data_IF_125761286837
#
_entry.id   IF_125761286837
#
_cell.length_a   1.000
_cell.length_b   1.000
_cell.length_c   1.000
_cell.angle_alpha   90.00
_cell.angle_beta   90.00
_cell.angle_gamma   90.00
#
_symmetry.space_group_name_H-M   'P 1'
#
loop_
_entity.id
_entity.type
_entity.pdbx_description
1 polymer ?
#
# COMPACT_ATOMS: atom_id res chain seq x y z
N UNK A 1 61.90 27.89 0.35
CA UNK A 1 62.30 28.33 1.38
C UNK A 1 61.59 29.00 2.46
N UNK A 2 61.78 28.81 3.86
CA UNK A 2 61.50 29.49 4.54
C UNK A 2 60.97 30.84 4.98
N UNK A 3 59.97 30.49 6.13
CA UNK A 3 59.22 30.60 6.80
C UNK A 3 57.92 31.36 7.38
N UNK A 4 56.90 30.86 8.78
CA UNK A 4 57.32 30.91 9.73
C UNK A 4 56.00 30.04 10.72
N UNK A 5 56.11 29.78 11.32
CA UNK A 5 56.18 29.61 12.89
C UNK A 5 55.63 30.84 13.86
N UNK A 6 54.77 30.39 13.79
CA UNK A 6 53.80 31.29 15.25
C UNK A 6 53.56 30.30 15.92
N UNK A 7 54.18 30.07 17.72
CA UNK A 7 53.62 29.26 18.23
C UNK A 7 53.14 30.07 19.32
N UNK A 8 52.35 29.43 20.46
CA UNK A 8 51.28 29.62 21.72
C UNK A 8 50.47 30.47 21.59
N UNK A 9 48.97 30.26 22.66
CA UNK A 9 49.47 29.79 23.84
C UNK A 9 47.74 29.25 23.77
N UNK A 10 48.40 27.93 25.02
CA UNK A 10 47.03 27.47 25.69
C UNK A 10 46.23 28.04 26.49
N UNK A 11 45.18 28.13 26.69
CA UNK A 11 43.90 27.88 27.98
C UNK A 11 42.97 27.12 28.15
N UNK A 12 43.54 26.04 28.82
CA UNK A 12 42.32 25.14 29.24
C UNK A 12 40.67 25.58 29.46
N UNK A 13 39.75 25.70 29.72
CA UNK A 13 38.64 25.87 30.24
C UNK A 13 37.41 24.73 30.15
N UNK A 14 38.11 24.00 31.25
CA UNK A 14 36.90 22.83 31.28
C UNK A 14 35.60 22.98 32.21
N UNK A 15 34.95 23.24 31.02
CA UNK A 15 33.64 23.72 31.57
C UNK A 15 32.71 22.22 31.42
N UNK A 16 32.92 21.93 32.85
CA UNK A 16 31.90 20.22 33.11
C UNK A 16 30.82 20.77 33.21
N UNK A 17 30.14 20.76 31.75
CA UNK A 17 28.44 20.91 31.85
C UNK A 17 28.03 19.67 31.67
N UNK A 18 27.80 19.13 32.83
CA UNK A 18 26.50 18.10 32.96
C UNK A 18 25.26 17.62 32.39
N UNK A 19 25.47 17.53 31.62
CA UNK A 19 23.71 17.44 31.11
C UNK A 19 22.81 16.76 32.15
N UNK A 20 22.00 18.19 32.30
CA UNK A 20 21.05 17.58 33.61
C UNK A 20 19.57 16.41 33.05
N UNK A 21 20.42 15.29 32.87
CA UNK A 21 19.14 14.42 32.72
C UNK A 21 17.98 14.25 33.86
N UNK A 22 17.10 15.43 34.16
CA UNK A 22 16.45 15.03 35.01
C UNK A 22 15.44 16.57 34.59
N UNK A 23 14.45 16.16 33.37
CA UNK A 23 13.60 16.65 33.69
C UNK A 23 12.01 15.54 32.44
N UNK A 24 11.75 13.97 33.56
CA UNK A 24 10.94 13.58 33.33
C UNK A 24 9.83 13.69 34.24
N UNK A 25 8.86 14.20 33.73
CA UNK A 25 7.72 14.43 34.48
C UNK A 25 7.03 15.86 34.59
N UNK A 26 6.52 16.36 33.47
CA UNK A 26 5.80 16.86 33.11
C UNK A 26 4.77 16.73 32.03
N UNK A 27 3.88 15.71 32.08
CA UNK A 27 3.11 15.70 31.11
C UNK A 27 2.31 16.33 30.80
N UNK A 28 2.17 17.39 29.59
CA UNK A 28 1.31 18.47 29.80
C UNK A 28 0.23 17.43 29.36
N UNK A 29 -1.01 17.69 29.83
CA UNK A 29 -2.16 17.45 29.59
C UNK A 29 -3.11 17.30 28.02
N UNK A 30 -2.47 18.69 27.11
CA UNK A 30 -2.38 18.83 25.96
C UNK A 30 -1.65 17.72 25.15
N UNK A 31 -0.63 17.85 25.24
CA UNK A 31 0.27 16.95 24.72
C UNK A 31 -0.08 15.39 24.43
N UNK A 32 -0.80 15.17 25.60
CA UNK A 32 -1.32 13.56 25.53
C UNK A 32 -2.42 13.33 24.78
N UNK A 33 -3.42 14.69 25.00
CA UNK A 33 -4.67 14.67 24.33
C UNK A 33 -4.12 14.99 22.57
N UNK A 34 -3.02 15.54 22.10
CA UNK A 34 -2.82 15.63 20.95
C UNK A 34 -2.35 13.85 20.58
N UNK A 35 -2.02 13.51 20.89
CA UNK A 35 -0.99 12.00 20.87
C UNK A 35 -2.30 11.23 20.44
N UNK A 36 -3.51 11.47 21.04
CA UNK A 36 -4.41 10.79 21.15
C UNK A 36 -5.29 10.48 20.11
N UNK A 37 -5.53 12.00 19.54
CA UNK A 37 -6.01 12.60 18.30
C UNK A 37 -5.05 11.57 16.69
N UNK A 38 -3.95 12.06 17.25
CA UNK A 38 -2.97 11.55 15.95
C UNK A 38 -3.09 10.17 15.95
N UNK A 39 -3.25 9.38 17.01
CA UNK A 39 -3.17 8.02 17.25
C UNK A 39 -4.81 7.33 16.70
N UNK A 40 -6.04 7.88 16.59
CA UNK A 40 -7.25 7.67 16.00
C UNK A 40 -7.07 7.98 14.96
N UNK A 41 -6.83 9.22 14.32
CA UNK A 41 -6.50 9.31 13.10
C UNK A 41 -5.48 8.61 12.17
N UNK A 42 -5.01 7.85 12.78
CA UNK A 42 -4.03 6.61 11.79
C UNK A 42 -4.74 5.29 12.20
N UNK A 43 -5.81 5.52 12.97
CA UNK A 43 -6.13 3.91 13.26
C UNK A 43 -7.75 4.35 12.39
N UNK A 44 -8.11 5.01 12.06
CA UNK A 44 -9.06 5.45 10.84
C UNK A 44 -8.62 5.33 9.64
N UNK A 45 -7.58 5.79 9.20
CA UNK A 45 -6.50 5.30 7.85
C UNK A 45 -6.14 4.22 7.72
N UNK A 46 -5.63 3.06 8.67
CA UNK A 46 -5.79 1.52 8.97
C UNK A 46 -6.83 1.53 8.01
N UNK A 47 -7.63 1.32 8.73
CA UNK A 47 -9.34 0.80 8.72
C UNK A 47 -9.67 1.47 6.72
N UNK A 48 -9.84 2.71 6.87
CA UNK A 48 -10.14 2.51 5.33
C UNK A 48 -9.60 2.14 4.44
N UNK A 49 -7.56 2.17 4.78
CA UNK A 49 -6.87 1.51 3.93
C UNK A 49 -7.18 -0.21 3.91
N UNK A 50 -7.47 -0.83 4.57
CA UNK A 50 -7.87 -2.02 4.65
C UNK A 50 -9.12 -2.10 4.17
N UNK A 51 -10.27 -1.81 4.42
CA UNK A 51 -11.50 -2.19 3.30
C UNK A 51 -10.85 -1.52 2.17
N UNK A 52 -10.45 -0.61 1.42
CA UNK A 52 -10.10 -1.11 -0.09
C UNK A 52 -9.00 -2.00 -0.46
N UNK A 53 -8.12 -2.46 0.52
CA UNK A 53 -7.51 -3.69 -0.07
C UNK A 53 -8.17 -5.11 0.10
N UNK A 54 -9.04 -5.00 0.61
CA UNK A 54 -9.74 -6.03 0.98
C UNK A 54 -11.12 -5.95 0.06
N UNK A 55 -11.80 -5.15 -0.33
CA UNK A 55 -12.17 -4.90 -1.27
C UNK A 55 -11.76 -5.28 -3.04
N UNK A 56 -10.88 -5.13 -3.43
CA UNK A 56 -9.66 -5.58 -4.22
C UNK A 56 -9.63 -7.03 -4.13
N UNK A 57 -9.04 -7.27 -3.00
CA UNK A 57 -9.13 -9.08 -3.13
C UNK A 57 -10.52 -9.84 -2.94
N UNK A 58 -11.82 -9.22 -3.06
CA UNK A 58 -12.71 -10.11 -2.93
C UNK A 58 -12.79 -9.51 -4.61
N UNK A 59 -13.15 -8.97 -4.99
CA UNK A 59 -13.28 -8.80 -6.52
C UNK A 59 -12.36 -9.72 -7.36
N UNK A 60 -11.12 -9.53 -6.95
CA UNK A 60 -10.04 -10.57 -7.59
C UNK A 60 -10.25 -12.01 -7.51
N UNK A 61 -10.79 -12.50 -6.10
CA UNK A 61 -11.20 -13.99 -5.74
C UNK A 61 -12.68 -14.11 -6.45
N UNK A 62 -13.63 -12.92 -6.89
CA UNK A 62 -14.97 -13.24 -7.40
C UNK A 62 -14.54 -13.40 -8.72
N UNK A 63 -13.60 -12.91 -9.71
CA UNK A 63 -13.23 -13.13 -11.13
C UNK A 63 -12.73 -14.33 -11.59
N UNK A 64 -11.67 -14.71 -10.34
CA UNK A 64 -10.60 -15.95 -10.56
C UNK A 64 -11.92 -16.82 -10.41
N UNK A 65 -13.22 -16.80 -9.19
CA UNK A 65 -13.83 -18.18 -9.60
C UNK A 65 -14.76 -18.32 -10.87
N UNK A 66 -14.86 -17.18 -11.56
CA UNK A 66 -15.84 -16.61 -12.19
C UNK A 66 -14.75 -17.02 -13.82
N UNK A 67 -13.57 -16.96 -13.90
CA UNK A 67 -12.89 -17.57 -15.17
C UNK A 67 -12.77 -18.87 -14.97
N UNK A 68 -12.51 -19.14 -13.27
CA UNK A 68 -11.87 -20.79 -13.37
C UNK A 68 -13.25 -21.83 -13.97
N UNK A 69 -14.24 -21.11 -13.69
CA UNK A 69 -15.18 -21.97 -14.48
C UNK A 69 -15.34 -21.83 -16.06
N UNK A 70 -14.67 -21.65 -16.64
CA UNK A 70 -14.03 -21.53 -18.41
C UNK A 70 -13.38 -22.55 -18.79
N UNK A 71 -12.22 -23.09 -17.53
CA UNK A 71 -11.29 -24.45 -17.09
C UNK A 71 -12.01 -25.85 -18.12
N UNK A 72 -10.80 -26.58 -18.88
CA UNK A 72 -10.88 -27.67 -19.63
C UNK A 72 -12.07 -29.03 -18.69
N UNK A 73 -12.50 -28.58 -17.52
CA UNK A 73 -12.99 -29.62 -17.00
C UNK A 73 -14.46 -28.65 -17.14
N UNK A 74 -14.68 -27.79 -17.40
CA UNK A 74 -16.03 -27.01 -16.92
C UNK A 74 -17.26 -26.92 -18.15
N UNK A 75 -16.76 -27.75 -19.25
CA UNK A 75 -17.64 -28.15 -20.43
C UNK A 75 -18.73 -29.08 -19.63
N UNK A 76 -18.79 -29.67 -18.97
CA UNK A 76 -19.81 -30.64 -17.32
C UNK A 76 -20.54 -29.00 -17.41
N UNK A 77 -20.02 -28.30 -16.65
CA UNK A 77 -20.89 -27.26 -15.79
C UNK A 77 -20.78 -26.00 -15.95
N UNK A 78 -20.29 -26.02 -17.50
CA UNK A 78 -20.77 -24.38 -17.79
C UNK A 78 -22.21 -24.00 -17.86
N UNK A 79 -22.89 -22.62 -17.67
CA UNK A 79 -23.88 -22.43 -17.96
C UNK A 79 -24.40 -22.27 -19.41
N UNK A 80 -25.72 -22.76 -19.22
CA UNK A 80 -26.64 -22.89 -21.01
C UNK A 80 -27.84 -21.68 -20.51
N UNK A 81 -28.04 -21.31 -21.98
CA UNK A 81 -29.23 -20.51 -22.29
C UNK A 81 -29.22 -19.47 -20.99
N UNK A 82 -30.67 -18.99 -20.43
CA UNK A 82 -30.69 -17.58 -19.27
C UNK A 82 -29.38 -17.74 -18.07
N UNK A 83 -29.15 -18.64 -17.67
CA UNK A 83 -28.21 -19.04 -16.96
C UNK A 83 -26.83 -18.57 -17.17
N UNK A 84 -26.13 -18.74 -18.68
CA UNK A 84 -25.36 -18.15 -19.33
C UNK A 84 -24.91 -16.55 -19.22
N UNK A 85 -25.91 -16.15 -19.66
CA UNK A 85 -26.81 -14.38 -19.87
C UNK A 85 -26.05 -13.86 -18.45
N UNK A 86 -26.69 -14.28 -17.02
CA UNK A 86 -26.30 -14.43 -15.90
C UNK A 86 -24.80 -14.11 -15.71
N UNK A 87 -24.38 -15.80 -15.92
CA UNK A 87 -22.97 -16.02 -16.01
C UNK A 87 -21.55 -14.75 -16.27
N UNK A 88 -22.51 -14.01 -17.82
CA UNK A 88 -21.67 -13.03 -18.32
C UNK A 88 -21.96 -11.62 -17.70
N UNK A 89 -22.92 -11.50 -17.24
CA UNK A 89 -23.67 -10.17 -16.39
C UNK A 89 -22.84 -10.19 -15.68
N UNK A 90 -22.27 -11.23 -14.34
CA UNK A 90 -21.83 -11.47 -13.42
C UNK A 90 -20.33 -11.24 -13.69
N UNK A 91 -19.70 -11.85 -14.50
CA UNK A 91 -18.48 -11.57 -14.95
C UNK A 91 -17.89 -10.10 -15.26
N UNK A 92 -18.92 -9.72 -16.01
CA UNK A 92 -18.48 -8.39 -16.63
C UNK A 92 -18.83 -7.19 -15.44
N UNK A 93 -19.39 -7.72 -14.35
CA UNK A 93 -20.02 -6.75 -13.13
C UNK A 93 -18.51 -6.82 -12.43
N UNK A 94 -17.90 -8.04 -12.27
CA UNK A 94 -16.76 -8.39 -11.66
C UNK A 94 -15.70 -7.94 -11.66
N UNK A 95 -15.44 -8.04 -12.99
CA UNK A 95 -14.48 -7.03 -14.11
C UNK A 95 -14.18 -5.34 -13.57
N UNK A 96 -15.72 -4.75 -13.95
CA UNK A 96 -15.58 -3.69 -13.45
C UNK A 96 -15.35 -3.57 -12.38
N UNK A 97 -15.83 -4.19 -11.19
CA UNK A 97 -15.66 -3.80 -9.72
C UNK A 97 -14.02 -4.22 -9.48
N UNK A 98 -13.29 -5.16 -9.88
CA UNK A 98 -11.75 -4.97 -9.68
C UNK A 98 -11.46 -3.85 -10.43
N UNK A 99 -11.33 -3.39 -11.24
CA UNK A 99 -11.03 -1.91 -11.90
C UNK A 99 -10.92 -1.19 -11.38
N UNK A 100 -12.44 -0.72 -10.67
CA UNK A 100 -12.77 0.34 -9.79
C UNK A 100 -12.14 0.84 -8.65
N UNK A 101 -11.80 -0.57 -8.05
CA UNK A 101 -10.87 -1.32 -7.21
C UNK A 101 -9.74 -0.72 -7.00
N UNK A 102 -9.09 -1.61 -8.20
CA UNK A 102 -7.37 -1.35 -8.53
C UNK A 102 -7.14 -0.09 -8.67
N UNK A 103 -7.87 1.27 -9.10
CA UNK A 103 -8.00 2.55 -9.10
C UNK A 103 -7.78 3.11 -8.17
N UNK A 104 -8.94 2.94 -7.28
CA UNK A 104 -9.54 3.38 -6.14
C UNK A 104 -8.34 3.15 -4.96
N UNK A 105 -7.77 2.10 -5.01
CA UNK A 105 -6.35 2.20 -3.56
C UNK A 105 -5.15 2.39 -3.66
N UNK A 106 -4.78 2.83 -5.17
CA UNK A 106 -3.79 3.86 -5.45
C UNK A 106 -4.33 5.68 -5.20
N UNK A 107 -5.41 6.17 -5.40
CA UNK A 107 -5.50 7.32 -4.90
C UNK A 107 -5.85 7.63 -3.49
N UNK A 108 -6.17 6.13 -2.88
CA UNK A 108 -6.16 6.53 -1.47
C UNK A 108 -5.14 6.44 -0.83
N UNK A 109 -4.00 5.59 -1.49
CA UNK A 109 -2.39 5.68 -0.43
C UNK A 109 -2.15 7.23 -0.98
N UNK A 110 -2.50 7.77 -1.62
CA UNK A 110 -1.43 9.24 -2.28
C UNK A 110 -2.57 10.02 -1.31
N UNK A 111 -4.07 9.66 -1.09
CA UNK A 111 -4.48 10.63 -0.35
C UNK A 111 -3.97 10.36 0.97
N UNK A 112 -3.70 9.24 2.20
CA UNK A 112 -3.38 8.96 2.90
C UNK A 112 -1.39 9.85 3.29
N UNK A 113 -0.92 9.78 1.81
CA UNK A 113 0.09 10.28 2.21
C UNK A 113 -0.07 12.10 2.53
N UNK A 114 -0.53 12.69 1.56
CA UNK A 114 -0.42 13.91 1.67
C UNK A 114 -1.62 14.43 3.31
N UNK A 115 -2.30 13.44 3.63
CA UNK A 115 -2.79 13.66 5.26
C UNK A 115 -1.32 13.12 6.44
N UNK A 116 -0.30 13.11 5.90
CA UNK A 116 0.72 12.76 6.87
C UNK A 116 0.74 11.19 7.62
N UNK A 117 0.06 10.32 6.84
CA UNK A 117 -0.14 8.85 7.39
C UNK A 117 2.01 8.13 7.21
N UNK A 118 2.34 7.80 8.61
CA UNK A 118 3.50 7.13 8.39
C UNK A 118 3.91 6.06 7.13
N UNK A 119 4.79 5.92 6.26
CA UNK A 119 5.15 5.39 5.32
C UNK A 119 5.52 3.67 5.57
N UNK A 120 5.97 3.56 6.96
CA UNK A 120 5.22 2.06 7.12
C UNK A 120 4.25 1.49 7.45
N UNK A 121 3.32 2.52 7.16
CA UNK A 121 1.93 2.01 7.47
C UNK A 121 1.69 1.74 5.98
N UNK A 122 2.09 2.82 4.97
CA UNK A 122 1.22 3.01 3.67
C UNK A 122 2.11 1.45 2.73
N UNK A 123 3.41 1.17 3.16
CA UNK A 123 3.97 0.16 2.54
C UNK A 123 3.68 -1.17 2.37
N UNK A 124 2.93 -1.45 3.30
CA UNK A 124 1.69 -2.60 3.75
C UNK A 124 0.72 -2.90 2.85
N UNK A 125 0.80 -1.93 2.12
CA UNK A 125 -0.48 -1.35 1.07
C UNK A 125 0.12 -1.65 -0.17
N UNK A 126 1.05 -1.14 -0.43
CA UNK A 126 1.50 -0.60 -1.82
C UNK A 126 2.01 -2.03 -2.09
N UNK A 127 3.14 -2.80 -1.36
CA UNK A 127 3.69 -3.94 -1.76
C UNK A 127 2.66 -5.20 -2.82
N UNK A 128 1.39 -5.48 -2.63
CA UNK A 128 0.18 -5.43 -2.96
C UNK A 128 0.35 -5.43 -4.35
N UNK A 129 1.04 -4.31 -5.33
CA UNK A 129 0.74 -3.94 -6.36
C UNK A 129 1.81 -4.48 -7.32
N UNK A 130 2.99 -4.78 -6.67
CA UNK A 130 4.28 -5.93 -7.68
C UNK A 130 4.16 -6.94 -8.21
N UNK A 131 2.88 -7.38 -8.28
CA UNK A 131 2.81 -8.67 -9.13
C UNK A 131 1.64 -9.01 -9.66
N UNK A 132 1.95 -7.82 -11.11
CA UNK A 132 0.99 -8.16 -12.27
C UNK A 132 1.49 -7.11 -13.31
N UNK A 133 3.21 -7.67 -13.61
CA UNK A 133 3.54 -7.00 -14.91
C UNK A 133 4.48 -8.40 -14.98
N UNK A 134 3.74 -9.10 -16.22
CA UNK A 134 5.19 -10.00 -16.66
C UNK A 134 3.97 -11.00 -17.45
N UNK A 135 2.59 -11.58 -17.50
CA UNK A 135 2.28 -12.57 -17.66
C UNK A 135 1.10 -12.15 -19.13
N UNK A 136 0.66 -11.48 -19.86
CA UNK A 136 0.39 -11.02 -20.87
C UNK A 136 1.13 -11.14 -22.44
N UNK A 137 2.45 -12.13 -22.87
CA UNK A 137 2.12 -11.96 -24.06
C UNK A 137 1.33 -13.41 -24.19
N UNK A 138 -0.05 -13.62 -24.84
CA UNK A 138 -0.16 -14.30 -25.61
C UNK A 138 0.77 -14.29 -26.97
N UNK A 139 1.68 -15.08 -27.01
CA UNK A 139 2.06 -15.22 -28.49
C UNK A 139 1.35 -15.96 -29.14
N UNK A 140 0.39 -15.05 -29.81
CA UNK A 140 -0.68 -15.30 -30.78
C UNK A 140 -0.02 -14.81 -32.36
N UNK A 141 1.51 -15.74 -32.50
CA UNK A 141 1.74 -16.16 -33.84
C UNK A 141 0.68 -17.31 -34.17
N UNK A 142 -0.24 -16.66 -35.48
CA UNK A 142 -1.30 -17.72 -36.07
C UNK A 142 -0.18 -18.73 -36.56
N UNK A 143 -0.79 -20.00 -37.57
CA UNK A 143 -0.79 -20.72 -38.27
C UNK A 143 -0.33 -19.85 -39.73
N UNK A 144 0.58 -20.70 -40.56
CA UNK A 144 0.86 -21.07 -41.82
C UNK A 144 2.42 -21.38 -41.82
N UNK A 145 2.31 -22.41 -42.96
CA UNK A 145 1.38 -23.25 -43.86
C UNK A 145 2.11 -25.05 -44.10
N UNK A 146 1.24 -25.01 -45.38
CA UNK A 146 1.55 -26.44 -45.77
C UNK A 146 1.67 -27.86 -45.01
#
# INVERSE_FOLDING_TARGET
MKSAAYALAVAASLALAAPAMAQRGATDPNAIAAEEQEAEALAAWTKRLGEARARLDAAERELAELEGAKGRGAHRRYPRGEAKGKYLERLDAARSERDAAARALPELLEEARRAGVPNGVLSRYEESEAYDDGGAEPGHDAADGA
#
